data_IF_364640413321
#
_entry.id   IF_364640413321
#
_cell.length_a   1.000
_cell.length_b   1.000
_cell.length_c   1.000
_cell.angle_alpha   90.00
_cell.angle_beta   90.00
_cell.angle_gamma   90.00
#
_symmetry.space_group_name_H-M   'P 1'
#
loop_
_entity.id
_entity.type
_entity.pdbx_description
1 polymer ?
#
# COMPACT_ATOMS: atom_id res chain seq x y z
N UNK A 1 -11.21 -7.71 -16.58
CA UNK A 1 -12.55 -6.94 -17.13
C UNK A 1 -13.08 -7.15 -17.81
N UNK A 2 -13.52 -8.09 -19.07
CA UNK A 2 -14.06 -9.22 -19.53
C UNK A 2 -15.40 -9.06 -18.82
N UNK A 3 -15.02 -10.19 -17.82
CA UNK A 3 -16.14 -10.27 -16.62
C UNK A 3 -17.17 -9.73 -16.46
N UNK A 4 -16.15 -8.52 -15.72
CA UNK A 4 -16.97 -7.75 -14.75
C UNK A 4 -18.07 -7.02 -16.27
N UNK A 5 -17.10 -6.31 -17.20
CA UNK A 5 -18.31 -5.14 -17.94
C UNK A 5 -19.68 -6.44 -18.59
N UNK A 6 -19.04 -7.43 -18.94
CA UNK A 6 -20.19 -8.64 -19.19
C UNK A 6 -21.82 -8.62 -17.75
N UNK A 7 -21.10 -8.87 -16.58
CA UNK A 7 -22.48 -8.80 -15.66
C UNK A 7 -22.50 -7.73 -14.97
N UNK A 8 -22.12 -6.38 -15.01
CA UNK A 8 -22.54 -5.51 -14.39
C UNK A 8 -22.53 -3.93 -15.63
N UNK A 9 -23.40 -3.74 -16.01
CA UNK A 9 -23.64 -2.59 -17.13
C UNK A 9 -23.45 -1.09 -16.44
N UNK A 10 -23.52 -1.11 -15.15
CA UNK A 10 -22.94 0.04 -14.76
C UNK A 10 -21.31 0.11 -14.65
N UNK A 11 -21.10 -1.21 -13.81
CA UNK A 11 -19.09 -1.34 -13.98
C UNK A 11 -18.46 -1.13 -15.45
N UNK A 12 -19.23 -1.73 -16.51
CA UNK A 12 -19.29 -1.85 -18.12
C UNK A 12 -19.35 0.22 -18.05
N UNK A 13 -19.72 0.95 -17.63
CA UNK A 13 -20.18 2.05 -18.33
C UNK A 13 -18.57 3.31 -17.25
N UNK A 14 -18.16 2.57 -16.42
CA UNK A 14 -17.36 3.06 -15.84
C UNK A 14 -16.05 2.60 -16.32
N UNK A 15 -15.77 1.58 -16.30
CA UNK A 15 -14.26 1.02 -17.36
C UNK A 15 -14.53 1.74 -18.74
N UNK A 16 -15.39 2.13 -19.21
CA UNK A 16 -15.57 2.64 -20.72
C UNK A 16 -15.04 4.46 -20.26
N UNK A 17 -15.54 4.82 -19.07
CA UNK A 17 -15.00 5.91 -18.95
C UNK A 17 -13.67 6.45 -18.21
N UNK A 18 -13.04 5.81 -17.43
CA UNK A 18 -12.08 5.93 -16.96
C UNK A 18 -10.74 4.72 -17.30
N UNK A 19 -11.31 3.74 -18.25
CA UNK A 19 -10.23 2.86 -19.03
C UNK A 19 -10.18 1.97 -18.16
N UNK A 20 -8.73 1.28 -18.79
CA UNK A 20 -8.23 -0.15 -18.18
C UNK A 20 -8.09 -0.02 -16.74
N UNK A 21 -7.81 -0.98 -15.82
CA UNK A 21 -7.19 -1.72 -14.79
C UNK A 21 -6.04 -1.41 -14.68
N UNK A 22 -5.20 -0.25 -14.09
CA UNK A 22 -3.70 -0.36 -13.92
C UNK A 22 -2.97 -0.94 -12.48
N UNK A 23 -3.65 -2.01 -11.82
CA UNK A 23 -3.24 -2.70 -10.89
C UNK A 23 -2.32 -3.39 -11.38
N UNK A 24 -0.90 -2.96 -10.58
CA UNK A 24 0.16 -4.18 -10.53
C UNK A 24 0.47 -4.84 -9.68
N UNK A 25 0.98 -6.14 -9.35
CA UNK A 25 1.51 -6.77 -8.06
C UNK A 25 2.81 -6.03 -7.52
N UNK A 26 2.85 -5.84 -6.23
CA UNK A 26 3.83 -5.48 -5.47
C UNK A 26 5.02 -6.53 -5.14
N UNK A 27 6.14 -6.77 -5.41
CA UNK A 27 7.11 -8.48 -5.78
C UNK A 27 7.34 -7.95 -4.29
N UNK A 28 7.64 -7.04 -3.52
CA UNK A 28 7.90 -6.44 -2.09
C UNK A 28 6.59 -7.49 -1.22
N UNK A 29 7.01 -8.25 -0.83
CA UNK A 29 5.62 -9.08 0.29
C UNK A 29 5.98 -8.76 1.36
N UNK A 30 6.69 -8.25 2.33
CA UNK A 30 7.23 -7.97 3.74
C UNK A 30 6.77 -5.88 3.84
N UNK A 31 7.48 -5.52 2.61
CA UNK A 31 7.13 -4.10 3.05
C UNK A 31 6.15 -4.00 2.30
N UNK A 32 4.75 -4.59 1.41
CA UNK A 32 3.84 -4.50 0.81
C UNK A 32 3.05 -4.91 2.48
N UNK A 33 2.77 -6.11 3.26
CA UNK A 33 2.44 -5.80 4.44
C UNK A 33 2.80 -4.95 5.74
N UNK A 34 3.82 -4.46 5.62
CA UNK A 34 4.18 -3.14 6.67
C UNK A 34 3.61 -2.10 6.43
N UNK A 35 2.96 -1.57 4.80
CA UNK A 35 2.95 -0.36 3.81
C UNK A 35 1.20 -0.62 4.31
N UNK A 36 0.18 -1.88 4.64
CA UNK A 36 -0.95 -2.04 4.26
C UNK A 36 -1.66 -1.74 6.34
N UNK A 37 -0.61 -2.49 6.94
CA UNK A 37 -0.51 -1.88 8.32
C UNK A 37 -0.73 -0.52 8.47
N UNK A 38 0.49 0.01 8.02
CA UNK A 38 0.52 1.64 8.27
C UNK A 38 -1.00 2.55 7.53
N UNK A 39 -1.09 2.14 6.71
CA UNK A 39 -2.37 3.08 6.00
C UNK A 39 -3.77 2.60 6.02
N UNK A 40 -3.71 1.69 7.64
CA UNK A 40 -5.49 1.02 8.17
C UNK A 40 -5.55 2.75 9.00
N UNK A 41 -7.12 3.16 8.20
CA UNK A 41 -7.87 4.22 8.53
C UNK A 41 -7.36 5.63 8.81
N UNK A 42 -6.26 5.55 7.47
CA UNK A 42 -5.30 7.02 7.19
C UNK A 42 -5.49 7.04 5.91
N UNK A 43 -5.22 9.01 5.48
CA UNK A 43 -5.33 8.55 4.12
C UNK A 43 -4.02 8.42 3.05
N UNK A 44 -3.84 7.96 1.54
CA UNK A 44 -2.95 7.06 1.65
C UNK A 44 -1.57 8.48 1.35
N UNK A 45 -1.73 9.80 1.41
CA UNK A 45 -0.63 10.73 1.64
C UNK A 45 -0.51 10.72 2.94
N UNK A 46 -0.57 10.43 3.90
CA UNK A 46 -0.43 10.23 5.27
C UNK A 46 0.06 8.75 5.65
N UNK A 47 -0.10 7.68 5.13
CA UNK A 47 0.43 6.47 5.09
C UNK A 47 1.97 6.57 4.21
N UNK A 48 1.57 7.53 2.80
CA UNK A 48 3.56 7.10 2.23
C UNK A 48 4.02 8.18 3.23
N UNK A 49 3.95 9.56 4.02
CA UNK A 49 5.00 10.23 4.64
C UNK A 49 5.17 9.22 6.00
N UNK A 50 3.97 8.57 6.61
CA UNK A 50 4.85 7.29 7.84
C UNK A 50 5.65 6.21 7.47
N UNK A 51 5.20 5.96 6.23
CA UNK A 51 6.45 5.12 5.76
C UNK A 51 7.79 5.36 5.78
N UNK A 52 7.71 6.73 4.82
CA UNK A 52 9.15 7.36 4.53
C UNK A 52 9.71 7.53 5.63
N UNK A 53 9.18 8.28 6.94
CA UNK A 53 9.64 8.17 8.36
C UNK A 53 9.76 6.70 8.44
N UNK A 54 9.20 5.69 8.83
CA UNK A 54 9.91 4.33 8.60
C UNK A 54 11.19 3.87 8.13
N UNK A 55 11.17 4.47 7.15
CA UNK A 55 12.60 4.09 5.83
C UNK A 55 13.91 4.73 6.20
N UNK A 56 13.34 6.04 6.77
CA UNK A 56 14.73 6.60 7.22
C UNK A 56 15.00 6.34 8.84
N UNK A 57 14.08 6.11 9.15
CA UNK A 57 14.85 4.93 10.42
C UNK A 57 15.11 3.60 10.96
N UNK A 58 14.38 2.77 9.45
CA UNK A 58 14.62 1.19 9.64
C UNK A 58 15.54 0.85 8.57
N UNK A 59 15.76 1.75 7.35
CA UNK A 59 16.31 1.81 6.17
C UNK A 59 15.36 1.33 4.90
N UNK A 60 15.75 0.81 3.89
CA UNK A 60 14.90 0.38 2.48
C UNK A 60 15.49 -0.75 1.93
N UNK A 61 14.81 -1.80 1.47
CA UNK A 61 13.80 -2.21 2.10
C UNK A 61 13.52 -2.32 3.23
N UNK A 62 12.31 -2.79 3.89
CA UNK A 62 11.66 -2.70 5.29
C UNK A 62 12.55 -4.41 5.92
N UNK A 63 12.92 -4.53 7.08
CA UNK A 63 13.52 -5.22 7.15
C UNK A 63 12.84 -5.89 8.78
N UNK A 64 12.53 -7.17 9.01
CA UNK A 64 11.88 -7.36 10.16
C UNK A 64 12.70 -7.43 11.35
N UNK A 65 13.86 -8.04 11.02
CA UNK A 65 14.93 -7.45 12.25
C UNK A 65 14.90 -6.34 12.70
N UNK A 66 15.45 -5.09 11.55
CA UNK A 66 15.52 -4.28 11.84
C UNK A 66 14.18 -3.50 12.59
N UNK A 67 12.99 -3.82 12.28
CA UNK A 67 11.76 -3.45 12.75
C UNK A 67 11.85 -3.56 14.08
N UNK A 68 12.11 -4.63 14.40
CA UNK A 68 12.42 -5.31 15.94
C UNK A 68 12.81 -4.30 17.14
N UNK A 69 14.35 -3.91 16.00
CA UNK A 69 15.57 -3.08 16.90
C UNK A 69 15.24 -2.04 17.11
N UNK A 70 14.36 -1.13 15.98
CA UNK A 70 13.74 -0.09 16.35
C UNK A 70 13.38 0.43 17.80
N UNK A 71 12.68 -1.05 18.28
CA UNK A 71 11.42 -0.89 19.01
C UNK A 71 10.35 0.18 19.10
N UNK A 72 8.99 -0.12 19.61
CA UNK A 72 7.79 0.64 20.07
C UNK A 72 8.20 2.11 20.10
N UNK A 73 9.19 2.80 20.95
CA UNK A 73 8.82 3.99 21.03
C UNK A 73 9.74 4.63 20.23
N UNK A 74 10.77 4.49 19.29
CA UNK A 74 11.31 4.95 18.59
C UNK A 74 10.05 5.13 17.22
N UNK A 75 9.42 3.98 16.68
CA UNK A 75 8.39 3.84 16.04
C UNK A 75 7.23 5.05 16.21
N UNK A 76 6.70 5.30 17.46
CA UNK A 76 5.56 6.21 17.62
C UNK A 76 6.19 8.34 17.90
N UNK A 77 7.72 8.03 17.72
CA UNK A 77 8.08 9.33 17.37
C UNK A 77 7.53 10.15 15.97
#
# INVERSE_FOLDING_TARGET
>A
MRHLCRVDPHLRALIKRIGSCGLTPRPDRFGTLVNSIVAQQISSQAAAAINLRLHALGGQPHQPARLLELGEQAIRS
#
